data_IF_361403697452
#
_entry.id   IF_361403697452
#
_cell.length_a   1.000
_cell.length_b   1.000
_cell.length_c   1.000
_cell.angle_alpha   90.00
_cell.angle_beta   90.00
_cell.angle_gamma   90.00
#
_symmetry.space_group_name_H-M   'P 1'
#
loop_
_entity.id
_entity.type
_entity.pdbx_description
1 polymer ?
#
# COMPACT_ATOMS: atom_id res chain seq x y z
N UNK A 1 -6.14 9.42 8.49
CA UNK A 1 -8.03 9.94 8.38
C UNK A 1 -7.98 11.45 8.19
N UNK A 2 -8.73 12.23 7.37
CA UNK A 2 -9.23 13.51 7.01
C UNK A 2 -8.72 14.36 8.26
N UNK A 3 -8.35 15.53 8.28
CA UNK A 3 -8.51 16.73 9.65
C UNK A 3 -7.98 18.49 8.53
N UNK A 4 -8.86 19.12 9.38
CA UNK A 4 -7.93 20.61 8.99
C UNK A 4 -6.47 20.99 9.52
N UNK A 5 -5.60 21.35 9.34
CA UNK A 5 -4.61 21.95 9.27
C UNK A 5 -4.69 23.18 10.59
N UNK A 6 -3.38 23.59 10.84
CA UNK A 6 -3.43 24.80 11.47
C UNK A 6 -3.57 25.67 10.44
N UNK A 7 -3.06 25.37 8.82
CA UNK A 7 -3.54 26.41 7.96
C UNK A 7 -5.01 26.73 7.29
N UNK A 8 -5.78 26.02 7.62
CA UNK A 8 -7.05 25.84 7.43
C UNK A 8 -7.27 25.25 5.86
N UNK A 9 -6.17 24.24 5.54
CA UNK A 9 -6.43 23.16 5.23
C UNK A 9 -6.72 21.88 4.82
N UNK A 10 -7.37 21.24 4.17
CA UNK A 10 -7.58 19.94 4.45
C UNK A 10 -6.22 19.04 4.39
N UNK A 11 -6.63 18.05 5.08
CA UNK A 11 -4.87 16.63 5.25
C UNK A 11 -5.62 15.42 4.91
N UNK A 12 -4.67 14.96 4.56
CA UNK A 12 -5.29 13.18 4.49
C UNK A 12 -3.80 12.56 5.24
N UNK A 13 -4.10 11.51 6.13
CA UNK A 13 -3.31 11.38 6.77
C UNK A 13 -1.78 12.13 7.84
N UNK A 14 -0.67 11.79 8.32
CA UNK A 14 -0.04 10.75 8.48
C UNK A 14 -0.90 9.33 9.20
N UNK A 15 -1.94 10.11 10.09
CA UNK A 15 -2.54 9.00 11.24
C UNK A 15 -3.61 8.46 10.10
N UNK A 16 -3.76 6.55 10.60
CA UNK A 16 -4.34 5.98 10.08
C UNK A 16 -5.56 5.69 11.36
N UNK A 17 -7.16 5.40 10.86
CA UNK A 17 -8.18 5.12 12.02
C UNK A 17 -7.85 3.24 12.21
N UNK A 18 -7.03 2.85 11.18
CA UNK A 18 -6.59 0.93 11.75
C UNK A 18 -8.22 0.63 11.10
N UNK A 19 -7.68 -0.59 11.55
CA UNK A 19 -9.36 -1.72 11.33
C UNK A 19 -10.16 -1.69 12.62
N UNK A 20 -9.46 -0.71 13.74
CA UNK A 20 -10.27 -0.65 14.95
C UNK A 20 -9.67 0.53 15.71
N UNK A 21 -10.31 1.77 16.08
CA UNK A 21 -11.80 2.03 15.83
C UNK A 21 -12.16 2.20 14.80
N UNK A 22 -11.25 2.15 13.74
CA UNK A 22 -11.66 2.18 11.94
C UNK A 22 -12.50 3.15 11.46
N UNK A 23 -12.59 3.28 10.17
CA UNK A 23 -14.06 4.33 9.88
C UNK A 23 -14.51 4.66 10.73
N UNK A 24 -15.29 6.10 10.44
CA UNK A 24 -16.72 5.97 11.00
C UNK A 24 -17.78 5.48 10.79
N UNK A 25 -18.03 4.62 9.36
CA UNK A 25 -18.79 3.72 8.90
C UNK A 25 -18.88 2.33 8.99
N UNK A 26 -17.50 1.95 9.95
CA UNK A 26 -17.74 1.02 10.60
C UNK A 26 -18.23 0.23 12.01
N UNK A 27 -19.04 1.60 12.21
CA UNK A 27 -19.56 1.59 13.94
C UNK A 27 -18.79 0.77 15.37
N UNK A 28 -17.58 1.21 14.86
CA UNK A 28 -16.38 0.50 16.23
C UNK A 28 -16.14 1.67 16.74
N UNK A 29 -16.52 2.82 16.97
CA UNK A 29 -16.59 4.22 17.70
C UNK A 29 -15.16 5.10 17.02
N UNK A 30 -15.10 4.52 15.52
CA UNK A 30 -14.56 5.60 14.39
C UNK A 30 -15.50 7.02 14.41
N UNK A 31 -14.81 7.96 14.87
CA UNK A 31 -15.30 9.65 14.81
C UNK A 31 -14.63 10.83 13.75
N UNK A 32 -13.23 10.49 13.48
CA UNK A 32 -12.65 10.97 12.34
C UNK A 32 -12.75 10.29 10.67
N UNK A 33 -13.00 11.52 10.38
CA UNK A 33 -13.47 11.34 8.16
C UNK A 33 -12.27 10.50 7.94
N UNK A 34 -12.20 9.53 6.94
CA UNK A 34 -11.44 8.04 6.41
C UNK A 34 -11.79 8.50 5.24
N UNK A 35 -10.43 7.96 4.09
CA UNK A 35 -10.72 7.87 2.65
C UNK A 35 -11.50 6.75 2.52
N UNK A 36 -12.10 5.89 3.41
CA UNK A 36 -13.57 4.90 3.41
C UNK A 36 -14.94 5.16 3.60
N UNK A 37 -14.72 6.05 4.10
CA UNK A 37 -16.08 7.52 5.00
C UNK A 37 -16.30 7.77 3.43
N UNK A 38 -15.18 8.66 3.05
CA UNK A 38 -15.10 9.43 1.47
C UNK A 38 -15.87 8.66 0.75
N UNK A 39 -15.21 7.52 0.26
CA UNK A 39 -15.65 6.34 -1.01
C UNK A 39 -17.41 6.01 -0.63
N UNK A 40 -17.88 5.82 0.72
CA UNK A 40 -18.76 5.40 0.90
C UNK A 40 -20.32 6.78 0.99
N UNK A 41 -19.98 7.92 1.13
CA UNK A 41 -20.17 9.52 0.77
C UNK A 41 -20.85 9.70 -0.56
N UNK A 42 -19.61 9.38 -1.34
CA UNK A 42 -19.91 9.35 -2.85
C UNK A 42 -19.91 8.38 -3.49
N UNK A 43 -20.64 7.45 -3.11
CA UNK A 43 -21.08 6.27 -3.42
C UNK A 43 -20.55 4.86 -4.26
N UNK A 44 -19.12 5.13 -4.17
CA UNK A 44 -18.01 4.15 -4.36
C UNK A 44 -18.01 2.76 -3.86
N UNK A 45 -18.55 3.00 -2.72
CA UNK A 45 -18.69 2.04 -1.77
C UNK A 45 -20.47 1.81 -1.46
N UNK A 46 -20.75 0.48 -1.72
CA UNK A 46 -22.22 -0.11 -1.33
C UNK A 46 -22.30 -0.64 -0.04
N UNK A 47 -22.78 0.19 0.66
CA UNK A 47 -23.22 -0.06 2.33
C UNK A 47 -23.61 -1.39 2.54
N UNK A 48 -24.49 -2.26 1.65
CA UNK A 48 -24.85 -3.68 1.93
C UNK A 48 -23.94 -4.17 1.83
N UNK A 49 -23.50 -4.38 0.74
CA UNK A 49 -22.33 -5.40 0.16
C UNK A 49 -21.37 -5.09 0.24
N UNK A 50 -20.91 -4.20 1.25
CA UNK A 50 -19.01 -4.16 1.97
C UNK A 50 -18.31 -5.64 2.43
N UNK A 51 -17.28 -6.07 2.29
CA UNK A 51 -17.09 -7.40 2.11
C UNK A 51 -17.88 -8.66 1.89
N UNK A 52 -18.79 -8.57 0.35
CA UNK A 52 -19.76 -9.36 0.22
C UNK A 52 -21.05 -9.63 1.07
N UNK A 53 -21.19 -8.60 1.74
CA UNK A 53 -22.68 -8.08 2.42
C UNK A 53 -22.38 -8.53 4.14
N UNK A 54 -20.70 -9.36 4.26
CA UNK A 54 -20.30 -9.87 5.96
C UNK A 54 -20.27 -8.62 6.74
N UNK A 55 -20.33 -7.58 6.56
CA UNK A 55 -20.10 -5.71 7.23
C UNK A 55 -20.79 -5.05 6.73
N UNK A 56 -22.00 -4.37 7.38
CA UNK A 56 -22.68 -3.52 6.73
C UNK A 56 -22.19 -2.43 6.74
N UNK A 57 -21.97 -1.08 6.48
CA UNK A 57 -21.93 0.47 6.60
C UNK A 57 -22.86 1.13 6.82
N UNK A 58 -22.85 1.78 7.46
CA UNK A 58 -23.42 3.06 8.29
C UNK A 58 -22.93 4.60 7.49
N UNK A 59 -23.98 4.80 6.25
CA UNK A 59 -23.57 5.93 5.66
C UNK A 59 -23.94 7.32 6.43
N UNK A 60 -24.97 7.27 7.60
CA UNK A 60 -25.39 8.05 8.00
C UNK A 60 -24.11 8.83 9.15
N UNK A 61 -23.56 7.58 10.01
CA UNK A 61 -22.22 7.57 10.86
C UNK A 61 -21.07 8.53 10.00
N UNK A 62 -21.07 8.09 8.62
CA UNK A 62 -19.99 8.99 7.48
C UNK A 62 -20.02 9.90 7.62
N UNK A 63 -21.26 10.19 6.98
CA UNK A 63 -21.87 11.68 6.88
C UNK A 63 -21.58 12.61 7.88
N UNK A 64 -21.98 12.35 9.00
CA UNK A 64 -21.86 12.89 10.43
C UNK A 64 -20.39 13.15 10.50
N UNK A 65 -19.60 12.39 10.64
CA UNK A 65 -18.22 12.26 10.78
C UNK A 65 -17.64 13.58 9.88
N UNK A 66 -18.05 13.39 8.74
CA UNK A 66 -17.61 14.80 7.49
C UNK A 66 -18.32 15.96 7.96
N UNK A 67 -19.35 16.11 8.35
CA UNK A 67 -20.03 17.16 8.57
C UNK A 67 -19.48 17.97 9.62
N UNK A 68 -19.36 17.35 10.64
CA UNK A 68 -18.82 17.60 12.18
C UNK A 68 -17.04 18.14 12.09
N UNK A 69 -16.33 17.71 11.19
CA UNK A 69 -15.15 17.81 10.70
C UNK A 69 -14.56 18.37 10.07
N UNK A 70 -14.90 18.13 8.77
CA UNK A 70 -14.80 18.95 7.70
C UNK A 70 -15.47 20.05 6.89
N UNK A 71 -16.76 20.02 6.42
CA UNK A 71 -17.33 20.30 5.86
C UNK A 71 -18.29 21.47 6.64
N UNK A 72 -18.53 21.64 7.94
CA UNK A 72 -19.27 22.93 8.50
C UNK A 72 -18.40 23.56 9.08
N UNK A 73 -16.72 23.48 9.61
CA UNK A 73 -15.55 24.47 9.95
C UNK A 73 -15.27 24.99 8.04
N UNK A 74 -15.48 24.42 7.06
CA UNK A 74 -15.12 25.07 6.23
C UNK A 74 -15.73 25.91 4.99
N UNK A 75 -17.19 25.65 5.40
CA UNK A 75 -18.34 26.28 4.74
C UNK A 75 -18.85 25.50 3.46
N UNK A 76 -18.40 24.04 3.30
CA UNK A 76 -18.46 23.30 2.36
C UNK A 76 -19.87 22.03 2.45
N UNK A 77 -20.31 21.38 1.37
CA UNK A 77 -20.94 20.48 1.46
C UNK A 77 -20.26 19.12 1.99
N UNK A 78 -21.21 18.23 2.37
CA UNK A 78 -20.45 16.69 2.51
C UNK A 78 -20.03 16.27 1.43
N UNK A 79 -20.32 16.13 0.39
CA UNK A 79 -19.97 16.00 -0.45
C UNK A 79 -18.63 16.68 -1.27
N UNK A 80 -18.56 17.52 -1.35
CA UNK A 80 -17.62 18.26 -1.37
C UNK A 80 -16.41 18.40 -1.21
N UNK A 81 -16.62 18.05 0.57
CA UNK A 81 -15.43 17.36 1.90
C UNK A 81 -14.94 16.39 1.46
N UNK A 82 -15.45 15.37 1.07
CA UNK A 82 -15.73 13.98 0.64
C UNK A 82 -14.92 13.74 -0.29
N UNK A 83 -15.18 14.49 -1.59
CA UNK A 83 -14.66 14.55 -2.33
C UNK A 83 -12.97 15.13 -2.35
N UNK A 84 -13.11 16.31 -1.66
CA UNK A 84 -11.60 16.59 -0.93
C UNK A 84 -10.91 16.03 -0.82
N UNK A 85 -11.20 15.15 -0.03
CA UNK A 85 -10.55 13.72 0.95
C UNK A 85 -10.08 12.43 -0.05
N UNK A 86 -11.26 12.45 -1.48
CA UNK A 86 -10.73 11.49 -2.37
C UNK A 86 -9.74 11.82 -3.02
N UNK A 87 -9.55 13.49 -3.56
CA UNK A 87 -9.07 13.78 -4.34
C UNK A 87 -7.21 14.08 -3.99
N UNK A 88 -7.44 14.45 -2.62
CA UNK A 88 -5.81 14.34 -2.37
C UNK A 88 -5.25 13.36 -1.86
N UNK A 89 -6.04 12.01 -1.42
CA UNK A 89 -5.32 10.90 -1.72
C UNK A 89 -4.91 10.48 -3.17
N UNK A 90 -5.85 10.82 -4.15
CA UNK A 90 -5.59 10.30 -5.67
C UNK A 90 -4.40 11.31 -5.57
N UNK A 91 -4.03 12.48 -5.31
CA UNK A 91 -2.94 13.19 -5.89
C UNK A 91 -1.41 13.18 -5.25
N UNK A 92 -1.62 12.46 -3.77
CA UNK A 92 -0.89 11.85 -3.02
C UNK A 92 -0.15 10.84 -3.63
N UNK A 93 -1.15 9.27 -4.02
CA UNK A 93 -0.59 8.66 -4.50
C UNK A 93 0.08 8.75 -6.07
N UNK A 94 -0.56 9.52 -6.99
CA UNK A 94 -0.19 9.95 -8.08
C UNK A 94 1.48 10.44 -7.68
N UNK A 95 1.96 11.55 -7.05
CA UNK A 95 3.30 11.99 -7.03
C UNK A 95 3.88 10.30 -6.40
N UNK A 96 3.79 9.80 -5.14
CA UNK A 96 4.30 8.85 -5.62
C UNK A 96 4.54 8.07 -6.21
N UNK A 97 3.82 7.62 -7.25
CA UNK A 97 4.13 6.61 -8.97
C UNK A 97 5.19 7.48 -9.13
N UNK A 98 4.31 8.64 -9.32
CA UNK A 98 5.86 9.63 -10.61
C UNK A 98 7.03 9.50 -9.88
N UNK A 99 7.34 9.64 -8.61
CA UNK A 99 8.49 9.43 -8.13
C UNK A 99 9.42 8.24 -8.37
N UNK A 100 8.66 7.58 -8.19
CA UNK A 100 8.82 6.04 -8.09
C UNK A 100 9.57 5.67 -9.52
N UNK A 101 8.57 6.20 -10.74
CA UNK A 101 8.74 5.50 -12.16
C UNK A 101 9.94 6.15 -12.38
N UNK A 102 9.86 7.68 -12.62
CA UNK A 102 10.91 8.98 -12.62
C UNK A 102 12.22 8.45 -12.53
N UNK A 103 12.56 8.18 -10.97
CA UNK A 103 13.54 7.93 -10.48
C UNK A 103 14.44 6.71 -10.93
N UNK A 104 14.05 5.64 -11.48
CA UNK A 104 14.32 4.80 -12.28
C UNK A 104 14.21 5.05 -13.80
N UNK A 105 13.91 6.37 -14.25
CA UNK A 105 13.60 6.47 -15.81
C UNK A 105 13.02 6.09 -16.89
N UNK A 106 11.53 5.47 -16.04
CA UNK A 106 10.56 4.68 -16.70
C UNK A 106 9.26 5.96 -17.22
N UNK A 107 9.43 6.10 -18.13
CA UNK A 107 8.09 6.73 -18.73
C UNK A 107 6.70 6.05 -17.78
N UNK A 108 6.02 6.72 -16.98
CA UNK A 108 4.51 6.42 -16.78
C UNK A 108 3.68 5.62 -17.76
N UNK A 109 3.96 6.44 -18.99
CA UNK A 109 2.82 6.47 -20.29
C UNK A 109 3.23 5.14 -21.33
N UNK A 110 4.33 4.65 -20.77
CA UNK A 110 4.46 3.32 -21.30
C UNK A 110 3.97 1.92 -20.40
N UNK A 111 3.58 2.16 -19.09
CA UNK A 111 3.26 1.46 -18.12
C UNK A 111 2.06 0.62 -18.19
N UNK A 112 1.95 -0.40 -17.85
CA UNK A 112 0.46 -0.93 -17.48
C UNK A 112 0.35 -0.63 -16.06
N UNK A 113 -0.56 -0.24 -15.60
CA UNK A 113 -0.69 -0.04 -14.35
C UNK A 113 -1.51 -1.12 -13.20
N UNK A 114 -1.13 -2.08 -12.97
CA UNK A 114 -2.06 -3.17 -11.62
C UNK A 114 -2.59 -2.75 -10.83
N UNK A 115 -3.81 -3.23 -10.54
CA UNK A 115 -4.16 -2.31 -8.91
C UNK A 115 -4.86 -3.65 -8.48
N UNK A 116 -3.79 -3.14 -7.04
CA UNK A 116 -3.69 -4.71 -6.18
C UNK A 116 -4.58 -3.90 -4.74
N UNK A 117 -5.36 -4.66 -4.01
CA UNK A 117 -6.02 -4.54 -2.25
C UNK A 117 -7.38 -3.83 -2.79
N UNK A 118 -8.45 -4.21 -1.90
CA UNK A 118 -9.44 -4.15 -1.79
C UNK A 118 -9.92 -2.33 -1.96
N UNK A 119 -8.92 -1.24 -1.79
CA UNK A 119 -9.21 0.03 -2.06
C UNK A 119 -8.93 0.67 -3.29
N UNK A 120 -7.85 -0.20 -4.15
CA UNK A 120 -7.58 -0.04 -5.02
C UNK A 120 -8.42 0.40 -5.99
N UNK A 121 -9.72 0.00 -6.49
CA UNK A 121 -10.61 0.41 -7.33
C UNK A 121 -11.37 1.65 -7.45
N UNK A 122 -10.95 2.17 -5.84
CA UNK A 122 -11.70 3.64 -5.77
C UNK A 122 -11.03 4.75 -6.24
N UNK A 123 -9.82 4.76 -6.75
CA UNK A 123 -9.27 5.79 -7.35
C UNK A 123 -7.99 5.69 -8.61
N UNK A 124 -7.80 4.21 -8.70
CA UNK A 124 -6.92 3.65 -9.57
C UNK A 124 -7.12 4.37 -11.42
N UNK A 125 -8.62 4.60 -11.54
CA UNK A 125 -9.17 5.26 -12.83
C UNK A 125 -8.45 6.74 -13.24
N UNK A 126 -8.39 7.35 -11.87
CA UNK A 126 -8.35 8.56 -12.14
C UNK A 126 -6.89 8.84 -12.08
N UNK A 127 -6.08 8.08 -10.86
CA UNK A 127 -4.28 7.72 -11.01
C UNK A 127 -3.84 7.32 -12.23
N UNK A 128 -4.42 6.73 -13.16
CA UNK A 128 -4.08 6.30 -14.04
C UNK A 128 -4.25 7.03 -15.44
N UNK A 129 -5.23 7.81 -15.68
CA UNK A 129 -5.60 9.25 -16.22
C UNK A 129 -5.02 10.61 -16.11
N UNK A 130 -4.37 10.95 -14.91
CA UNK A 130 -3.42 12.15 -14.36
C UNK A 130 -1.70 11.55 -14.58
N UNK A 131 -1.46 9.90 -14.95
CA UNK A 131 -0.83 9.79 -14.96
C UNK A 131 -0.44 9.71 -16.68
N UNK A 132 -1.43 9.73 -17.37
CA UNK A 132 -1.14 9.33 -18.83
C UNK A 132 -1.16 7.65 -19.41
N UNK A 133 -1.36 7.14 -18.19
CA UNK A 133 -1.41 5.22 -18.36
C UNK A 133 -2.84 5.05 -19.32
N UNK A 134 -2.55 4.36 -20.22
CA UNK A 134 -3.60 4.06 -21.13
C UNK A 134 -4.37 2.53 -20.65
N UNK A 135 -3.16 2.10 -20.10
CA UNK A 135 -3.59 0.59 -19.71
C UNK A 135 -3.74 0.06 -18.57
N UNK A 136 -5.32 -0.36 -17.76
CA UNK A 136 -4.86 -0.84 -16.53
C UNK A 136 -5.62 -2.22 -16.42
N UNK A 137 -4.92 -3.01 -15.32
CA UNK A 137 -5.55 -4.19 -14.80
C UNK A 137 -5.98 -4.38 -13.80
N UNK A 138 -7.21 -4.77 -13.44
CA UNK A 138 -7.66 -4.80 -11.98
C UNK A 138 -8.16 -7.17 -11.85
N UNK A 139 -7.16 -7.42 -11.63
CA UNK A 139 -7.25 -8.65 -11.31
C UNK A 139 -8.49 -9.35 -10.56
N UNK A 140 -9.09 -10.18 -11.44
CA UNK A 140 -10.18 -11.10 -10.02
C UNK A 140 -10.20 -10.51 -8.50
N UNK A 141 -8.59 -11.50 -8.26
CA UNK A 141 -8.23 -11.94 -6.86
C UNK A 141 -7.68 -10.54 -6.42
N UNK A 142 -7.93 -9.30 -6.81
CA UNK A 142 -7.29 -8.11 -6.57
C UNK A 142 -7.23 -7.84 -5.24
N UNK A 143 -8.36 -7.79 -4.09
CA UNK A 143 -8.46 -7.89 -2.90
C UNK A 143 -7.42 -8.72 -1.65
N UNK A 144 -7.46 -9.95 -2.34
CA UNK A 144 -6.61 -10.61 -2.14
C UNK A 144 -4.73 -11.20 -2.60
N UNK A 145 -4.53 -10.33 -3.49
CA UNK A 145 -3.35 -10.14 -4.45
C UNK A 145 -1.77 -10.31 -3.91
N UNK A 146 -1.70 -10.07 -2.83
CA UNK A 146 -0.58 -10.47 -1.80
C UNK A 146 -0.39 -11.46 -1.57
N UNK A 147 -1.73 -11.94 -1.02
CA UNK A 147 -1.14 -13.10 -0.54
C UNK A 147 -1.52 -14.52 -1.75
N UNK A 148 -2.33 -14.12 -2.56
CA UNK A 148 -2.39 -14.96 -3.57
C UNK A 148 -0.37 -15.20 -4.20
N UNK A 149 0.07 -13.65 -4.48
CA UNK A 149 1.77 -13.37 -4.65
C UNK A 149 2.59 -14.14 -4.08
N UNK A 150 2.26 -14.28 -2.51
CA UNK A 150 3.19 -15.32 -1.68
C UNK A 150 2.99 -16.50 -1.60
N UNK A 151 1.98 -17.11 -2.11
CA UNK A 151 1.74 -18.45 -2.28
C UNK A 151 2.51 -19.20 -3.57
N UNK A 152 2.32 -17.77 -4.64
CA UNK A 152 3.81 -18.37 -5.91
C UNK A 152 4.75 -17.55 -6.19
N UNK A 153 5.42 -17.09 -4.68
CA UNK A 153 6.68 -17.16 -4.35
C UNK A 153 7.47 -17.68 -4.22
N UNK A 154 9.05 -18.30 -4.07
CA UNK A 154 9.60 -19.14 -3.50
C UNK A 154 10.33 -18.82 -2.59
N UNK A 155 10.54 -19.46 -1.50
CA UNK A 155 11.07 -19.63 -0.52
C UNK A 155 11.85 -18.58 -0.74
N UNK A 156 12.66 -17.85 -0.01
CA UNK A 156 14.09 -17.79 -0.12
C UNK A 156 14.66 -16.46 1.03
N UNK A 157 15.84 -16.57 1.10
CA UNK A 157 16.51 -16.00 2.34
C UNK A 157 17.67 -15.38 2.05
N UNK A 158 18.15 -14.25 2.48
CA UNK A 158 19.19 -13.39 1.67
C UNK A 158 19.96 -13.36 3.17
N UNK A 159 21.51 -13.77 3.42
CA UNK A 159 21.94 -13.44 4.53
C UNK A 159 23.08 -12.39 3.62
N UNK A 160 24.08 -11.32 4.57
CA UNK A 160 25.01 -10.74 4.51
C UNK A 160 25.74 -10.62 5.26
N UNK A 161 27.13 -10.76 4.86
CA UNK A 161 28.33 -10.44 5.79
C UNK A 161 29.40 -9.22 5.06
N UNK A 162 29.59 -8.22 5.87
CA UNK A 162 30.95 -7.62 5.59
C UNK A 162 31.90 -7.44 5.86
N UNK A 163 33.01 -7.79 4.71
CA UNK A 163 34.47 -7.98 5.58
C UNK A 163 35.60 -6.62 4.20
N UNK A 164 36.34 -5.40 5.13
CA UNK A 164 36.95 -5.23 4.92
C UNK A 164 38.33 -5.93 3.68
N UNK A 165 38.49 -6.10 2.52
CA UNK A 165 39.57 -6.35 1.85
C UNK A 165 39.79 -5.53 0.85
N UNK A 166 41.07 -5.71 0.29
CA UNK A 166 42.41 -5.01 -0.75
C UNK A 166 42.57 -5.50 -1.64
N UNK A 167 42.38 -4.90 -3.08
CA UNK A 167 43.17 -5.84 -3.67
C UNK A 167 44.26 -5.84 -4.15
N UNK A 168 45.53 -5.21 -3.66
CA UNK A 168 46.64 -5.07 -2.64
C UNK A 168 47.31 -6.07 -1.46
N UNK A 169 46.18 -6.39 -0.82
CA UNK A 169 46.81 -7.45 0.08
C UNK A 169 45.38 -8.32 0.23
N UNK A 170 44.89 -8.88 -0.79
CA UNK A 170 43.82 -9.92 -1.17
C UNK A 170 43.72 -10.97 -0.07
N UNK A 171 43.43 -11.46 0.79
CA UNK A 171 43.01 -12.63 1.65
C UNK A 171 41.97 -13.58 1.45
N UNK A 172 42.77 -14.90 0.60
CA UNK A 172 41.64 -15.29 0.33
C UNK A 172 40.99 -16.14 1.27
N UNK A 173 41.97 -16.33 2.32
CA UNK A 173 41.34 -17.30 3.13
C UNK A 173 40.59 -16.71 4.17
N UNK A 174 40.63 -15.47 4.41
CA UNK A 174 39.83 -14.54 4.82
C UNK A 174 38.02 -14.12 4.15
N UNK A 175 38.39 -14.69 3.23
CA UNK A 175 37.22 -14.15 2.23
C UNK A 175 36.41 -15.94 2.25
N UNK A 176 36.81 -16.85 2.23
CA UNK A 176 36.44 -18.64 2.27
C UNK A 176 35.51 -18.15 3.89
N UNK A 177 36.41 -17.49 5.00
CA UNK A 177 35.45 -17.62 6.34
C UNK A 177 34.53 -17.26 6.31
N UNK A 178 34.11 -16.38 5.40
CA UNK A 178 32.59 -15.37 5.25
C UNK A 178 32.11 -16.29 4.43
N UNK A 179 32.20 -16.84 3.61
CA UNK A 179 31.03 -17.39 2.52
C UNK A 179 31.14 -18.93 3.57
N UNK A 180 31.97 -19.60 4.33
CA UNK A 180 31.45 -20.58 4.92
C UNK A 180 30.43 -20.23 6.31
N UNK A 181 30.80 -19.24 6.65
CA UNK A 181 29.52 -18.72 7.84
C UNK A 181 28.23 -18.24 7.14
N UNK A 182 28.27 -17.47 5.84
CA UNK A 182 27.10 -17.40 5.36
C UNK A 182 26.71 -18.61 4.50
N UNK A 183 27.01 -19.59 4.17
CA UNK A 183 26.35 -20.93 4.16
C UNK A 183 25.80 -21.66 4.62
N UNK A 184 26.45 -21.74 6.55
CA UNK A 184 26.16 -22.71 7.40
C UNK A 184 24.42 -21.83 7.61
N UNK A 185 24.63 -20.27 7.77
CA UNK A 185 23.15 -19.62 7.47
C UNK A 185 22.22 -20.07 6.93
N UNK A 186 22.34 -20.50 5.62
CA UNK A 186 21.75 -20.84 4.66
C UNK A 186 21.26 -22.26 5.05
N UNK A 187 22.10 -23.80 5.09
CA UNK A 187 22.43 -24.68 5.33
C UNK A 187 20.87 -24.41 6.57
N UNK A 188 21.20 -23.89 8.04
CA UNK A 188 20.15 -24.01 8.40
C UNK A 188 18.68 -23.65 8.54
N UNK A 189 18.62 -22.20 7.87
CA UNK A 189 16.96 -22.04 7.04
C UNK A 189 16.52 -23.32 6.82
N UNK A 190 17.43 -23.96 5.68
CA UNK A 190 16.87 -24.87 4.39
C UNK A 190 16.86 -26.14 5.69
N UNK A 191 17.27 -26.18 6.72
CA UNK A 191 16.93 -27.16 7.64
C UNK A 191 15.63 -26.92 8.07
N UNK A 192 15.17 -25.98 8.47
CA UNK A 192 14.03 -25.35 8.79
C UNK A 192 13.04 -25.41 8.47
N UNK A 193 12.83 -25.18 7.60
CA UNK A 193 12.02 -25.06 6.07
C UNK A 193 11.19 -25.94 5.54
N UNK A 194 12.56 -27.22 5.61
CA UNK A 194 12.00 -28.41 5.26
C UNK A 194 10.72 -28.70 3.69
N UNK A 195 11.71 -27.78 3.43
CA UNK A 195 10.73 -27.86 1.64
C UNK A 195 11.30 -28.93 0.72
N UNK A 196 10.95 -29.58 -0.08
CA UNK A 196 11.34 -31.02 -0.88
C UNK A 196 12.17 -30.15 -2.04
N UNK A 197 11.98 -28.86 -2.38
CA UNK A 197 12.04 -28.55 -3.58
C UNK A 197 13.25 -28.79 -3.67
N UNK A 198 13.98 -27.89 -4.98
CA UNK A 198 15.33 -27.66 -5.81
C UNK A 198 15.87 -26.23 -4.85
N UNK A 199 16.94 -26.45 -4.45
CA UNK A 199 18.03 -25.35 -3.48
C UNK A 199 18.47 -24.83 -4.55
N UNK A 200 18.44 -23.81 -4.35
CA UNK A 200 19.41 -23.02 -5.32
C UNK A 200 19.95 -21.95 -4.96
N UNK A 201 21.78 -21.84 -4.68
CA UNK A 201 22.33 -20.63 -4.09
C UNK A 201 23.11 -19.16 -5.03
N UNK A 202 22.96 -17.91 -4.84
CA UNK A 202 23.82 -17.44 -5.38
C UNK A 202 24.82 -16.66 -4.50
N UNK A 203 25.34 -16.01 -4.77
CA UNK A 203 26.77 -15.42 -4.18
C UNK A 203 26.46 -13.98 -5.01
N UNK A 204 26.18 -12.85 -4.71
CA UNK A 204 26.91 -11.58 -4.86
C UNK A 204 28.02 -10.66 -4.31
N UNK A 205 28.93 -10.18 -5.04
CA UNK A 205 30.00 -9.79 -4.32
C UNK A 205 29.91 -8.20 -4.83
#
# INVERSE_FOLDING_TARGET
MAHIDNGGLVRVGPLSAGAFPGPACYMRGGKEPTVTDSALVLGYLDPDNFLGGRMPLDLNAAREAFRVRLAEPLGMTIEESAEAVLRITSEDMRGFTTDMTISQGIDPRDCVMIAGGGAAGMNIVRIAKDLGIANMIIPRLASGLSAVGGQCTDISANFSAGRYMSTTDFNPAAANEVVAELNAKLDAFFAEVKHPGKRIRSIIV
#
